data_IF_663286210675
#
_entry.id   IF_663286210675
#
_cell.length_a   1.000
_cell.length_b   1.000
_cell.length_c   1.000
_cell.angle_alpha   90.00
_cell.angle_beta   90.00
_cell.angle_gamma   90.00
#
_symmetry.space_group_name_H-M   'P 1'
#
loop_
_entity.id
_entity.type
_entity.pdbx_description
1 polymer ?
#
# COMPACT_ATOMS: atom_id res chain seq x y z
N UNK A 1 0.79 -54.04 23.06
CA UNK A 1 -0.48 -53.23 22.87
C UNK A 1 0.54 -52.05 22.92
N UNK A 2 1.86 -51.44 23.87
CA UNK A 2 2.00 -49.81 23.66
C UNK A 2 2.89 -49.36 22.92
N UNK A 3 3.50 -50.15 21.64
CA UNK A 3 3.92 -49.17 20.52
C UNK A 3 3.26 -48.54 19.41
N UNK A 4 1.79 -49.02 19.59
CA UNK A 4 1.38 -47.97 18.41
C UNK A 4 0.48 -46.69 19.30
N UNK A 5 0.70 -46.22 20.30
CA UNK A 5 0.39 -45.07 21.00
C UNK A 5 1.09 -44.61 20.74
N UNK A 6 2.25 -44.93 20.57
CA UNK A 6 3.41 -43.99 20.56
C UNK A 6 3.78 -43.40 19.10
N UNK A 7 3.47 -44.15 17.96
CA UNK A 7 3.41 -43.69 16.56
C UNK A 7 2.25 -43.03 16.19
N UNK A 8 1.10 -42.84 16.83
CA UNK A 8 0.08 -42.05 16.98
C UNK A 8 0.35 -40.38 17.47
N UNK A 9 1.12 -40.04 18.61
CA UNK A 9 1.90 -39.10 19.08
C UNK A 9 2.40 -38.10 18.29
N UNK A 10 3.31 -39.20 17.57
CA UNK A 10 4.55 -38.52 16.50
C UNK A 10 4.27 -38.08 15.26
N UNK A 11 2.46 -38.57 15.12
CA UNK A 11 1.65 -38.26 13.81
C UNK A 11 1.04 -36.74 14.18
N UNK A 12 1.02 -37.10 15.42
CA UNK A 12 -0.14 -35.36 15.69
C UNK A 12 0.79 -34.39 15.69
N UNK A 13 2.12 -34.49 16.05
CA UNK A 13 3.20 -33.66 16.14
C UNK A 13 3.45 -32.98 14.60
N UNK A 14 3.34 -33.80 13.96
CA UNK A 14 3.82 -33.34 12.70
C UNK A 14 2.71 -32.49 11.99
N UNK A 15 1.45 -32.45 12.62
CA UNK A 15 0.72 -31.70 11.88
C UNK A 15 0.26 -30.78 12.68
N UNK A 16 0.95 -30.23 13.78
CA UNK A 16 0.55 -28.72 14.22
C UNK A 16 1.53 -27.68 13.19
N UNK A 17 1.18 -27.51 12.42
CA UNK A 17 1.57 -26.43 12.03
C UNK A 17 0.92 -25.23 12.20
N UNK A 18 1.31 -24.76 13.33
CA UNK A 18 0.81 -23.28 14.04
C UNK A 18 0.33 -22.53 12.55
N UNK A 19 -0.80 -22.41 12.15
CA UNK A 19 -0.57 -20.99 11.44
C UNK A 19 -1.51 -19.92 12.86
N UNK A 20 0.06 -19.66 12.49
CA UNK A 20 0.10 -18.32 13.47
C UNK A 20 -1.52 -17.24 12.43
N UNK A 21 -2.60 -17.14 13.33
CA UNK A 21 -3.46 -16.15 13.48
C UNK A 21 -2.94 -14.68 13.33
N UNK A 22 -2.82 -14.68 12.57
CA UNK A 22 -2.21 -13.22 12.15
C UNK A 22 -3.15 -11.97 12.16
N UNK A 23 -3.30 -11.34 13.75
CA UNK A 23 -4.28 -11.03 14.03
C UNK A 23 -5.10 -9.51 13.00
N UNK A 24 -6.05 -9.42 12.90
CA UNK A 24 -6.34 -8.44 11.57
C UNK A 24 -5.80 -7.25 11.36
N UNK A 25 -4.75 -7.28 10.56
CA UNK A 25 -3.94 -5.93 10.55
C UNK A 25 -5.60 -5.28 9.89
N UNK A 26 -5.18 -3.63 10.47
CA UNK A 26 -6.52 -2.46 10.06
C UNK A 26 -5.90 -2.56 8.49
N UNK A 27 -7.47 -2.46 8.03
CA UNK A 27 -7.58 -3.03 6.63
C UNK A 27 -7.27 -1.67 5.62
N UNK A 28 -6.11 -0.32 6.41
CA UNK A 28 -5.51 0.44 6.05
C UNK A 28 -3.99 0.76 5.80
N UNK A 29 -3.56 -0.43 6.75
CA UNK A 29 -2.29 -0.65 6.74
C UNK A 29 -1.19 -1.57 6.58
N UNK A 30 -0.35 -1.62 5.57
CA UNK A 30 0.79 -3.01 5.41
C UNK A 30 1.41 -4.06 6.65
N UNK A 31 0.90 -5.14 6.32
CA UNK A 31 1.67 -6.07 7.50
C UNK A 31 3.05 -6.01 7.29
N UNK A 32 3.83 -4.65 7.35
CA UNK A 32 4.84 -5.05 7.41
C UNK A 32 5.61 -3.90 8.90
N UNK A 33 6.63 -4.76 9.64
CA UNK A 33 6.24 -4.52 11.01
C UNK A 33 6.93 -3.00 10.98
N UNK A 34 7.12 -1.94 11.44
CA UNK A 34 7.65 -0.64 12.00
C UNK A 34 9.01 -0.91 12.37
N UNK A 35 9.47 -1.97 12.39
CA UNK A 35 11.28 -2.40 12.83
C UNK A 35 11.64 -2.67 12.33
N UNK A 36 11.30 -3.82 10.76
CA UNK A 36 12.59 -3.56 9.36
C UNK A 36 13.02 -2.61 8.62
N UNK A 37 14.43 -2.26 8.66
CA UNK A 37 14.73 -1.37 7.78
C UNK A 37 13.83 -1.34 6.90
N UNK A 38 14.06 -0.06 5.93
CA UNK A 38 13.45 0.04 4.84
C UNK A 38 14.05 -0.16 3.46
N UNK A 39 13.84 -1.05 2.62
CA UNK A 39 14.73 -1.50 1.41
C UNK A 39 15.17 -0.66 0.95
N UNK A 40 16.69 -0.55 0.30
CA UNK A 40 17.07 0.78 -0.36
C UNK A 40 15.95 1.40 -1.74
N UNK A 41 15.62 2.19 -1.99
CA UNK A 41 14.52 2.40 -2.57
C UNK A 41 15.61 3.21 -3.72
N UNK A 42 15.07 2.95 -5.04
CA UNK A 42 15.72 3.53 -5.80
C UNK A 42 15.25 5.21 -6.55
N UNK A 43 15.67 6.21 -6.36
CA UNK A 43 14.97 6.93 -7.13
C UNK A 43 14.59 6.91 -8.79
N UNK A 44 12.92 7.53 -8.84
CA UNK A 44 12.27 6.51 -10.66
C UNK A 44 13.07 8.16 -10.86
N UNK A 45 13.03 8.94 -10.45
CA UNK A 45 13.07 10.62 -11.08
C UNK A 45 14.57 11.57 -10.30
N UNK A 46 14.47 12.89 -11.14
CA UNK A 46 15.31 13.76 -10.46
C UNK A 46 15.09 14.53 -9.00
N UNK A 47 13.36 14.20 -9.41
CA UNK A 47 13.04 14.56 -7.89
C UNK A 47 13.51 13.80 -6.73
N UNK A 48 13.07 12.49 -6.98
CA UNK A 48 13.28 11.84 -6.18
C UNK A 48 14.34 11.69 -5.17
N UNK A 49 15.75 11.42 -6.20
CA UNK A 49 16.84 11.26 -6.05
C UNK A 49 17.19 12.85 -5.24
N UNK A 50 16.33 13.86 -5.25
CA UNK A 50 16.78 15.30 -4.27
C UNK A 50 16.08 15.37 -3.03
N UNK A 51 15.01 14.68 -3.02
CA UNK A 51 14.42 14.32 -1.52
C UNK A 51 14.84 13.16 -0.93
N UNK A 52 15.57 12.00 -1.65
CA UNK A 52 16.40 11.20 -1.22
C UNK A 52 17.87 11.63 -0.40
N UNK A 53 18.08 12.58 -1.48
CA UNK A 53 19.77 12.88 -1.15
C UNK A 53 19.42 14.08 0.58
N UNK A 54 18.24 14.73 0.51
CA UNK A 54 17.74 15.50 1.86
C UNK A 54 17.51 14.59 3.26
N UNK A 55 16.71 12.98 2.67
CA UNK A 55 16.45 12.54 3.46
C UNK A 55 17.64 11.85 4.42
N UNK A 56 18.80 11.82 3.46
CA UNK A 56 20.10 11.07 4.23
C UNK A 56 20.91 11.81 4.40
N UNK A 57 20.94 13.35 4.10
CA UNK A 57 21.37 14.47 4.96
C UNK A 57 20.77 14.11 6.84
N UNK A 58 19.28 14.14 6.40
CA UNK A 58 18.67 14.10 8.02
C UNK A 58 18.60 12.83 8.87
N UNK A 59 19.57 11.55 8.02
CA UNK A 59 19.63 10.03 8.84
C UNK A 59 18.49 10.01 8.86
N UNK A 60 17.40 10.38 7.89
CA UNK A 60 15.68 9.71 7.69
C UNK A 60 15.78 8.37 7.10
N UNK A 61 15.22 7.54 6.94
CA UNK A 61 14.65 6.36 6.35
C UNK A 61 13.67 7.05 5.46
N UNK A 62 13.77 6.55 4.09
CA UNK A 62 12.76 7.12 3.46
C UNK A 62 10.93 6.13 3.70
N UNK A 63 10.05 6.64 3.36
CA UNK A 63 8.74 5.58 3.80
C UNK A 63 8.24 4.52 2.86
N UNK A 64 7.88 3.54 3.85
CA UNK A 64 7.57 2.46 2.46
C UNK A 64 6.21 2.52 1.68
N UNK A 65 5.32 2.16 0.71
CA UNK A 65 5.01 2.22 -0.06
C UNK A 65 3.80 1.87 0.32
N UNK A 66 2.47 2.37 0.52
CA UNK A 66 1.66 1.82 0.76
C UNK A 66 0.80 0.73 -0.23
N UNK A 67 -0.36 -0.05 0.42
CA UNK A 67 -1.06 -0.80 0.26
C UNK A 67 -1.63 -0.40 -1.05
N UNK A 68 -2.29 -0.87 -2.19
CA UNK A 68 -2.71 -0.09 -3.30
C UNK A 68 -4.54 -0.05 -2.35
N UNK A 69 -5.11 -0.34 -1.90
CA UNK A 69 -6.16 0.39 -1.72
C UNK A 69 -6.08 1.42 -0.93
N UNK A 70 -4.90 1.40 -0.07
CA UNK A 70 -5.26 2.78 0.54
C UNK A 70 -4.30 3.81 -0.80
N UNK A 71 -3.69 3.51 -1.27
CA UNK A 71 -3.10 4.20 -2.89
C UNK A 71 -4.59 4.94 -3.34
N UNK A 72 -5.28 4.29 -3.54
CA UNK A 72 -6.25 4.04 -4.65
C UNK A 72 -7.18 5.10 -3.47
N UNK A 73 -7.57 5.21 -2.55
CA UNK A 73 -8.60 6.24 -1.58
C UNK A 73 -7.91 7.72 -1.39
N UNK A 74 -6.40 7.37 -1.21
CA UNK A 74 -6.03 8.59 -1.20
C UNK A 74 -5.42 9.46 -2.75
N UNK A 75 -5.68 8.74 -3.14
CA UNK A 75 -5.48 9.56 -4.97
C UNK A 75 -6.97 10.23 -5.03
N UNK A 76 -8.00 9.19 -4.92
CA UNK A 76 -9.37 9.56 -5.20
C UNK A 76 -9.33 11.11 -4.40
N UNK A 77 -9.57 10.98 -3.14
CA UNK A 77 -9.79 12.17 -2.67
C UNK A 77 -8.54 13.17 -2.66
N UNK A 78 -7.39 13.08 -2.90
CA UNK A 78 -6.33 14.17 -2.78
C UNK A 78 -6.62 14.85 -4.05
N UNK A 79 -6.68 14.04 -5.00
CA UNK A 79 -6.99 14.67 -6.47
C UNK A 79 -8.02 15.26 -6.99
N UNK A 80 -9.14 14.87 -6.72
CA UNK A 80 -10.58 15.02 -7.18
C UNK A 80 -11.38 15.11 -5.88
N UNK A 81 -11.37 15.12 -4.67
CA UNK A 81 -12.04 15.25 -3.49
C UNK A 81 -12.93 14.16 -3.39
N UNK A 82 -13.03 13.36 -3.74
CA UNK A 82 -14.74 12.15 -3.74
C UNK A 82 -13.71 10.85 -3.73
N UNK A 83 -14.77 10.00 -3.15
CA UNK A 83 -14.42 8.50 -2.72
C UNK A 83 -14.68 7.76 -4.56
N UNK A 84 -13.70 6.47 -4.86
CA UNK A 84 -13.82 5.96 -5.95
C UNK A 84 -15.13 4.98 -5.81
N UNK A 85 -15.70 4.83 -6.96
CA UNK A 85 -17.05 3.99 -7.02
C UNK A 85 -16.58 2.37 -6.60
N UNK A 86 -17.64 1.85 -6.51
CA UNK A 86 -17.22 0.20 -6.22
C UNK A 86 -16.92 -0.70 -7.06
N UNK A 87 -17.56 0.06 -8.50
CA UNK A 87 -16.40 -1.01 -9.63
C UNK A 87 -15.05 -0.27 -10.62
N UNK A 88 -15.40 0.88 -10.01
CA UNK A 88 -13.22 1.32 -10.32
C UNK A 88 -12.45 0.58 -9.12
N UNK A 89 -13.00 0.25 -7.67
CA UNK A 89 -12.06 -0.12 -6.61
C UNK A 89 -11.70 -1.53 -7.21
N UNK A 90 -12.42 -2.14 -7.64
CA UNK A 90 -13.23 -3.96 -7.96
C UNK A 90 -11.76 -3.93 -8.81
N UNK A 91 -12.02 -3.10 -9.77
CA UNK A 91 -11.26 -3.32 -11.42
C UNK A 91 -10.03 -3.25 -10.68
N UNK A 92 -9.90 -1.75 -10.01
CA UNK A 92 -8.24 -1.38 -10.01
C UNK A 92 -7.19 -2.41 -8.84
N UNK A 93 -8.07 -2.84 -8.12
CA UNK A 93 -7.76 -4.14 -6.69
C UNK A 93 -7.25 -5.35 -7.55
N UNK A 94 -8.04 -5.72 -8.89
CA UNK A 94 -8.14 -6.74 -9.93
C UNK A 94 -6.61 -6.96 -10.56
N UNK A 95 -6.56 -5.56 -11.16
CA UNK A 95 -5.25 -5.35 -11.82
C UNK A 95 -3.94 -4.99 -11.64
N UNK A 96 -3.41 -6.37 -12.58
CA UNK A 96 -1.66 -6.88 -12.27
C UNK A 96 -0.87 -6.26 -12.64
N UNK A 97 -1.18 -4.98 -13.72
CA UNK A 97 -0.08 -4.20 -14.23
C UNK A 97 0.89 -3.52 -13.94
N UNK A 98 2.04 -3.33 -13.85
CA UNK A 98 2.89 -2.73 -13.45
C UNK A 98 2.74 -1.01 -13.21
N UNK A 99 2.46 -0.59 -14.48
CA UNK A 99 1.58 1.26 -14.52
C UNK A 99 0.56 1.20 -13.83
N UNK A 100 -0.33 0.82 -13.21
CA UNK A 100 -1.67 0.70 -12.74
C UNK A 100 -1.59 2.11 -11.87
N UNK A 101 -0.66 2.22 -11.25
CA UNK A 101 -1.28 3.65 -10.42
C UNK A 101 -0.55 5.05 -11.11
N UNK A 102 0.32 4.79 -11.87
CA UNK A 102 0.56 6.27 -13.21
C UNK A 102 -1.09 6.27 -13.98
N UNK A 103 -1.33 4.80 -14.52
CA UNK A 103 -2.82 5.29 -15.32
C UNK A 103 -3.35 5.68 -14.56
N UNK A 104 -3.83 5.23 -13.42
CA UNK A 104 -4.78 5.76 -12.09
C UNK A 104 -4.24 7.34 -12.42
N UNK A 105 -3.89 8.19 -12.20
CA UNK A 105 -3.18 9.43 -11.45
C UNK A 105 -3.88 9.83 -12.62
N UNK A 106 -3.19 9.76 -14.33
CA UNK A 106 -3.54 10.48 -15.69
C UNK A 106 -4.90 10.12 -15.53
N UNK A 107 -5.86 9.12 -15.53
CA UNK A 107 -7.03 8.88 -15.45
C UNK A 107 -7.43 10.10 -14.61
N UNK A 108 -7.25 10.22 -13.19
CA UNK A 108 -8.10 11.07 -12.63
C UNK A 108 -7.30 12.57 -13.12
N UNK A 109 -6.49 13.02 -13.21
CA UNK A 109 -6.73 14.61 -14.03
C UNK A 109 -7.15 14.89 -15.31
N UNK A 110 -7.26 14.00 -15.99
CA UNK A 110 -8.75 14.27 -16.51
C UNK A 110 -10.00 14.46 -16.89
N UNK A 111 -10.41 13.95 -15.58
CA UNK A 111 -11.78 14.31 -15.10
C UNK A 111 -12.11 15.75 -14.80
N UNK A 112 -13.38 15.98 -14.63
CA UNK A 112 -13.51 17.27 -15.10
C UNK A 112 -13.60 18.06 -13.24
N UNK A 113 -13.88 17.02 -12.91
CA UNK A 113 -13.87 17.34 -11.32
C UNK A 113 -12.67 18.21 -10.62
N UNK A 114 -11.26 17.23 -11.26
CA UNK A 114 -10.23 17.83 -11.24
C UNK A 114 -10.14 18.86 -11.00
N UNK A 115 -9.73 20.20 -12.17
CA UNK A 115 -9.73 21.39 -12.34
C UNK A 115 -10.94 22.59 -11.56
N UNK A 116 -12.14 21.79 -11.33
CA UNK A 116 -13.02 22.10 -10.02
C UNK A 116 -12.88 21.85 -8.80
N UNK A 117 -12.29 20.87 -8.30
CA UNK A 117 -11.70 20.14 -6.74
C UNK A 117 -10.57 21.76 -6.75
N UNK A 118 -9.20 21.80 -7.77
CA UNK A 118 -7.88 22.35 -7.51
C UNK A 118 -8.84 23.82 -7.16
N UNK A 119 -9.69 24.52 -8.10
CA UNK A 119 -10.01 25.76 -8.18
C UNK A 119 -10.68 25.79 -6.74
N UNK A 120 -11.43 25.08 -6.38
CA UNK A 120 -11.58 25.42 -4.84
C UNK A 120 -10.73 25.39 -3.37
N UNK A 121 -10.24 24.55 -3.77
CA UNK A 121 -8.73 24.56 -2.78
C UNK A 121 -7.74 25.14 -2.94
N UNK A 122 -7.48 26.08 -3.66
CA UNK A 122 -6.49 26.90 -4.11
C UNK A 122 -6.99 28.15 -4.22
N UNK A 123 -8.56 28.14 -4.31
CA UNK A 123 -8.81 29.84 -5.18
C UNK A 123 -9.13 31.16 -4.18
N UNK A 124 -8.76 30.54 -2.56
CA UNK A 124 -8.58 31.06 -1.61
C UNK A 124 -6.94 31.42 -1.03
N UNK A 125 -6.13 31.00 -1.63
CA UNK A 125 -4.80 31.02 -1.59
C UNK A 125 -3.83 31.97 -2.67
N UNK A 126 -5.21 32.56 -3.54
CA UNK A 126 -4.12 33.46 -4.72
C UNK A 126 -4.87 34.87 -4.97
#
# INVERSE_FOLDING_TARGET
MKTRILTCLLCCWACQGHAADKAPHPIYESDIPLSIPNPPVTPSDQIDALVFAKLAELNLAPALPCSDAVFLRRAYLTTIGTLPREDETRDFLASTEENKRAALVEHLLQRPEFPEYRAMKWGDLL
#
